data_IF_409426095554
#
_entry.id   IF_409426095554
#
_cell.length_a   1.000
_cell.length_b   1.000
_cell.length_c   1.000
_cell.angle_alpha   90.00
_cell.angle_beta   90.00
_cell.angle_gamma   90.00
#
_symmetry.space_group_name_H-M   'P 1'
#
loop_
_entity.id
_entity.type
_entity.pdbx_description
1 polymer ?
#
# COMPACT_ATOMS: atom_id res chain seq x y z
N UNK A 1 21.07 30.98 -19.72
CA UNK A 1 20.09 30.99 -19.12
C UNK A 1 19.84 29.15 -17.97
N UNK A 2 20.62 28.67 -16.61
CA UNK A 2 20.57 28.15 -16.29
C UNK A 2 19.37 27.75 -15.57
N UNK A 3 19.27 25.82 -15.95
CA UNK A 3 17.33 25.55 -14.59
C UNK A 3 17.15 26.26 -13.65
N UNK A 4 15.94 26.37 -13.64
CA UNK A 4 15.52 27.28 -11.65
C UNK A 4 14.98 25.89 -11.50
N UNK A 5 15.13 26.03 -10.10
CA UNK A 5 14.59 25.09 -9.27
C UNK A 5 13.21 25.28 -9.02
N UNK A 6 11.96 23.97 -9.40
CA UNK A 6 10.98 24.73 -9.35
C UNK A 6 9.66 23.46 -8.57
N UNK A 7 9.19 24.25 -7.93
CA UNK A 7 8.30 23.63 -7.45
C UNK A 7 7.29 22.34 -7.25
N UNK A 8 7.40 21.32 -6.66
CA UNK A 8 6.54 19.67 -7.43
C UNK A 8 4.89 20.14 -7.80
N UNK A 9 4.16 20.86 -7.25
CA UNK A 9 2.82 21.16 -7.90
C UNK A 9 3.05 21.83 -8.73
N UNK A 10 3.89 22.72 -9.09
CA UNK A 10 3.72 23.86 -10.36
C UNK A 10 4.31 22.68 -11.59
N UNK A 11 4.96 21.96 -11.49
CA UNK A 11 5.28 20.43 -12.38
C UNK A 11 3.78 19.82 -12.34
N UNK A 12 3.22 19.69 -11.27
CA UNK A 12 1.92 18.51 -11.39
C UNK A 12 0.89 19.16 -12.27
N UNK A 13 0.57 20.49 -12.07
CA UNK A 13 -0.09 21.61 -13.05
C UNK A 13 0.31 21.74 -14.32
N UNK A 14 1.97 21.35 -14.58
CA UNK A 14 2.21 21.45 -15.95
C UNK A 14 2.64 20.22 -16.80
N UNK A 15 2.36 19.11 -15.81
CA UNK A 15 2.07 17.98 -16.63
C UNK A 15 0.58 17.30 -16.63
N UNK A 16 -0.28 18.59 -16.26
CA UNK A 16 -1.77 17.81 -16.55
C UNK A 16 -1.77 16.11 -15.17
N UNK A 17 -1.25 16.47 -14.00
CA UNK A 17 -0.75 14.82 -13.34
C UNK A 17 -0.84 15.60 -12.07
N UNK A 18 -1.30 14.61 -11.04
CA UNK A 18 -1.25 14.40 -9.24
C UNK A 18 -0.32 15.23 -9.05
N UNK A 19 -0.15 15.72 -7.75
CA UNK A 19 1.48 16.14 -7.29
C UNK A 19 2.00 14.78 -6.66
N UNK A 20 2.00 13.54 -6.42
CA UNK A 20 2.65 12.16 -6.13
C UNK A 20 3.32 11.64 -7.25
N UNK A 21 2.63 11.96 -8.75
CA UNK A 21 3.12 11.19 -9.96
C UNK A 21 4.29 11.82 -10.06
N UNK A 22 4.82 13.59 -9.77
CA UNK A 22 6.33 14.29 -10.04
C UNK A 22 6.65 13.83 -8.63
N UNK A 23 6.20 13.75 -7.26
CA UNK A 23 7.48 12.99 -6.12
C UNK A 23 7.79 11.78 -6.44
N UNK A 24 6.79 11.04 -7.20
CA UNK A 24 7.57 9.43 -7.93
C UNK A 24 8.34 9.58 -9.23
N UNK A 25 7.88 10.68 -9.82
CA UNK A 25 9.16 10.89 -11.16
C UNK A 25 10.86 11.75 -10.26
N UNK A 26 10.69 12.36 -9.65
CA UNK A 26 11.64 12.95 -8.74
C UNK A 26 12.33 12.30 -8.06
N UNK A 27 12.18 11.10 -7.26
CA UNK A 27 12.62 9.66 -6.84
C UNK A 27 13.28 8.77 -7.13
N UNK A 28 12.54 8.24 -8.63
CA UNK A 28 13.18 8.22 -9.36
C UNK A 28 14.87 8.40 -9.84
N UNK A 29 14.65 9.63 -10.12
CA UNK A 29 16.06 10.33 -10.97
C UNK A 29 17.23 10.02 -9.42
N UNK A 30 16.44 10.72 -8.11
CA UNK A 30 17.22 10.81 -6.94
C UNK A 30 18.08 9.36 -6.55
N UNK A 31 17.25 8.10 -6.58
CA UNK A 31 18.09 6.78 -6.32
C UNK A 31 19.22 6.30 -7.39
N UNK A 32 18.98 7.17 -8.77
CA UNK A 32 20.39 7.05 -9.19
C UNK A 32 21.39 8.07 -8.65
N UNK A 33 21.69 8.69 -8.54
CA UNK A 33 22.94 9.80 -8.18
C UNK A 33 22.78 9.73 -6.93
N UNK A 34 22.44 9.28 -5.53
CA UNK A 34 22.27 9.45 -4.57
C UNK A 34 22.54 10.66 -3.70
N UNK A 35 21.72 11.61 -4.05
CA UNK A 35 21.50 12.84 -3.59
C UNK A 35 20.36 13.51 -3.71
N UNK A 36 19.36 13.21 -3.03
CA UNK A 36 18.37 14.69 -2.31
C UNK A 36 17.14 13.50 -1.15
N UNK A 37 18.00 13.64 0.08
CA UNK A 37 16.83 13.79 1.09
C UNK A 37 16.05 15.16 0.88
N UNK A 38 15.22 15.52 0.40
CA UNK A 38 14.31 16.30 0.98
C UNK A 38 13.14 17.19 0.03
N UNK A 39 12.96 16.20 -0.98
CA UNK A 39 11.73 16.58 -1.98
C UNK A 39 10.58 15.56 -1.32
N UNK A 40 9.96 15.86 -0.82
CA UNK A 40 8.86 15.69 -0.23
C UNK A 40 7.70 15.59 0.15
N UNK A 41 7.35 16.97 -0.53
CA UNK A 41 5.83 17.77 -0.44
C UNK A 41 5.89 18.15 -1.26
N UNK A 42 4.51 18.87 -1.98
CA UNK A 42 3.18 19.22 -2.98
C UNK A 42 4.68 20.98 -2.88
N UNK A 43 5.29 21.40 -1.86
CA UNK A 43 5.76 22.71 -2.14
C UNK A 43 7.26 22.76 -2.10
N UNK A 44 8.07 21.20 -1.93
CA UNK A 44 9.13 21.26 -2.10
C UNK A 44 9.64 21.62 -3.54
N UNK A 45 10.89 21.86 -3.38
CA UNK A 45 11.32 22.38 -4.73
C UNK A 45 12.23 21.48 -5.35
N UNK A 46 12.34 20.66 -6.88
CA UNK A 46 13.01 19.96 -7.60
C UNK A 46 14.05 20.81 -7.51
N UNK A 47 15.30 20.30 -7.16
CA UNK A 47 16.82 21.04 -7.64
C UNK A 47 16.77 21.14 -9.58
N UNK A 48 17.32 22.42 -9.89
CA UNK A 48 17.76 22.44 -11.08
C UNK A 48 18.44 21.18 -12.10
N UNK A 49 18.93 20.38 -11.68
CA UNK A 49 19.49 19.48 -12.26
C UNK A 49 18.88 18.43 -12.21
N UNK A 50 17.81 17.74 -11.78
CA UNK A 50 16.89 17.13 -11.65
C UNK A 50 15.61 17.56 -12.23
N UNK A 51 15.06 18.91 -12.52
CA UNK A 51 13.99 19.72 -13.59
C UNK A 51 13.50 18.60 -14.51
N UNK A 52 14.62 18.59 -15.33
CA UNK A 52 14.45 18.18 -17.22
C UNK A 52 14.48 16.77 -17.01
N UNK A 53 15.18 15.89 -16.86
CA UNK A 53 14.90 14.19 -16.62
C UNK A 53 13.22 14.36 -15.46
N UNK A 54 12.95 15.05 -14.81
CA UNK A 54 11.08 14.86 -14.45
C UNK A 54 10.42 15.68 -15.16
N UNK A 55 10.78 16.49 -16.01
CA UNK A 55 9.82 16.40 -16.96
C UNK A 55 10.11 15.51 -18.18
N UNK A 56 11.02 14.78 -18.26
CA UNK A 56 10.80 14.02 -19.77
C UNK A 56 9.87 13.12 -19.04
N UNK A 57 10.01 12.37 -17.81
CA UNK A 57 9.50 11.02 -17.36
C UNK A 57 7.92 11.49 -17.00
N UNK A 58 7.54 12.67 -16.48
CA UNK A 58 6.13 13.36 -16.37
C UNK A 58 5.66 13.47 -18.35
N UNK A 59 6.23 13.02 -19.36
CA UNK A 59 5.92 13.17 -20.73
C UNK A 59 6.12 14.94 -21.10
N UNK A 60 6.38 15.62 -20.38
CA UNK A 60 6.21 17.34 -20.82
C UNK A 60 7.61 17.68 -21.71
N UNK A 61 7.23 18.88 -22.53
CA UNK A 61 8.21 19.09 -23.53
C UNK A 61 9.29 19.65 -22.33
N UNK A 62 10.48 19.53 -23.14
CA UNK A 62 11.96 19.94 -22.10
C UNK A 62 11.87 21.26 -22.70
N UNK A 63 12.83 22.63 -22.18
CA UNK A 63 13.38 23.37 -23.13
C UNK A 63 13.63 23.49 -24.19
N UNK A 64 14.47 22.41 -24.49
CA UNK A 64 15.33 22.17 -25.77
C UNK A 64 14.51 21.87 -26.93
N UNK A 65 13.36 20.77 -26.64
CA UNK A 65 11.90 20.85 -27.62
C UNK A 65 11.32 21.95 -27.67
N UNK A 66 11.03 22.78 -26.59
CA UNK A 66 10.17 23.87 -26.96
C UNK A 66 10.93 25.33 -28.06
N UNK A 67 11.87 24.86 -28.03
CA UNK A 67 13.02 25.95 -28.70
C UNK A 67 13.33 24.93 -30.19
N UNK A 68 12.60 23.51 -30.73
CA UNK A 68 12.83 23.44 -31.64
C UNK A 68 11.46 23.19 -32.30
N UNK A 69 12.31 23.31 -33.96
CA UNK A 69 11.27 23.47 -35.15
C UNK A 69 10.51 22.04 -35.06
N UNK A 70 11.47 21.12 -34.84
CA UNK A 70 10.80 19.49 -34.69
C UNK A 70 9.40 19.10 -33.76
N UNK A 71 10.01 19.78 -33.29
CA UNK A 71 8.62 19.72 -31.75
C UNK A 71 7.40 20.29 -32.32
N UNK A 72 7.18 21.64 -32.64
CA UNK A 72 6.41 22.00 -32.63
C UNK A 72 5.76 21.59 -34.14
N UNK A 73 6.84 21.16 -35.01
CA UNK A 73 5.99 20.57 -36.78
C UNK A 73 5.27 19.51 -36.06
N UNK A 74 5.68 18.87 -34.65
CA UNK A 74 5.27 17.23 -34.64
C UNK A 74 3.49 18.09 -33.90
N UNK A 75 3.46 18.60 -32.91
CA UNK A 75 2.65 18.97 -31.83
C UNK A 75 1.42 19.74 -32.91
N UNK A 76 1.96 20.83 -34.12
CA UNK A 76 0.57 21.32 -34.76
C UNK A 76 0.27 20.27 -36.01
N UNK A 77 1.24 19.14 -36.30
CA UNK A 77 0.32 18.14 -37.20
C UNK A 77 1.18 18.91 -38.77
N UNK A 78 1.74 19.70 -38.78
CA UNK A 78 2.31 20.20 -39.79
C UNK A 78 3.98 20.03 -40.28
N UNK A 79 3.77 19.93 -41.86
CA UNK A 79 5.00 19.78 -42.98
C UNK A 79 5.82 20.58 -42.98
N UNK A 80 7.49 20.65 -42.58
CA UNK A 80 8.56 21.85 -42.34
C UNK A 80 8.10 22.80 -43.68
N UNK A 81 7.62 23.03 -44.61
CA UNK A 81 6.85 23.91 -45.61
C UNK A 81 6.13 25.10 -45.19
N UNK A 82 4.99 24.07 -44.59
CA UNK A 82 3.96 24.72 -43.93
C UNK A 82 3.67 25.32 -42.89
N UNK A 83 4.84 24.68 -42.06
CA UNK A 83 5.11 25.10 -40.75
C UNK A 83 6.06 26.93 -41.27
N UNK A 84 6.90 26.94 -41.77
CA UNK A 84 7.70 28.22 -42.43
C UNK A 84 6.97 29.18 -43.10
N UNK A 85 5.84 28.70 -43.88
CA UNK A 85 5.15 29.41 -44.46
C UNK A 85 4.10 30.19 -42.82
N UNK A 86 3.57 29.55 -42.08
CA UNK A 86 3.33 30.23 -40.79
C UNK A 86 3.70 31.11 -39.89
N UNK A 87 5.20 30.52 -39.56
CA UNK A 87 6.10 31.63 -39.28
C UNK A 87 6.45 32.69 -40.16
N UNK A 88 6.55 32.28 -41.33
CA UNK A 88 6.71 34.17 -42.40
C UNK A 88 5.10 34.79 -42.33
N UNK A 89 4.29 33.80 -42.58
CA UNK A 89 2.99 35.33 -42.02
C UNK A 89 3.39 35.89 -40.99
N UNK A 90 3.71 35.54 -39.93
CA UNK A 90 3.90 36.08 -38.72
C UNK A 90 4.74 37.09 -38.40
N UNK A 91 5.59 37.32 -39.43
CA UNK A 91 7.18 38.22 -39.46
C UNK A 91 8.00 36.98 -39.08
N UNK A 92 8.34 35.75 -38.96
CA UNK A 92 9.64 35.50 -38.62
C UNK A 92 9.96 34.63 -39.50
N UNK A 93 11.43 34.92 -39.99
CA UNK A 93 11.74 34.14 -40.97
C UNK A 93 12.40 33.00 -40.40
N UNK A 94 12.45 32.18 -40.79
CA UNK A 94 13.10 30.50 -40.89
C UNK A 94 13.87 29.82 -41.84
N UNK A 95 15.16 29.69 -41.77
CA UNK A 95 16.13 28.81 -42.66
C UNK A 95 15.56 27.61 -43.33
N UNK A 96 15.84 26.99 -44.45
CA UNK A 96 15.34 26.00 -44.86
C UNK A 96 15.95 24.70 -43.76
N UNK A 97 17.05 24.27 -43.48
CA UNK A 97 17.85 23.70 -42.07
C UNK A 97 17.96 24.07 -41.29
N UNK A 98 16.80 24.76 -40.52
CA UNK A 98 17.39 25.45 -39.34
C UNK A 98 16.30 25.03 -38.35
N UNK A 99 17.39 24.35 -37.36
CA UNK A 99 16.46 23.72 -36.00
C UNK A 99 16.34 24.21 -34.80
N UNK A 100 16.28 25.56 -34.61
CA UNK A 100 16.06 26.18 -33.81
C UNK A 100 15.06 27.39 -33.91
N UNK A 101 13.95 27.62 -33.22
CA UNK A 101 13.10 28.80 -33.20
C UNK A 101 13.69 30.09 -33.65
N UNK A 102 13.47 30.77 -34.75
CA UNK A 102 13.53 32.07 -34.37
C UNK A 102 13.17 32.87 -33.22
N UNK A 103 13.94 33.98 -32.03
CA UNK A 103 13.67 34.84 -31.48
C UNK A 103 12.04 35.35 -31.55
N UNK A 104 11.30 35.08 -30.13
CA UNK A 104 10.30 35.02 -29.83
C UNK A 104 8.84 34.46 -30.66
N UNK A 105 9.34 33.59 -31.49
CA UNK A 105 8.23 32.72 -32.42
C UNK A 105 7.86 31.73 -31.18
N UNK A 106 8.52 31.58 -30.25
CA UNK A 106 7.95 30.22 -29.57
C UNK A 106 6.55 30.37 -28.59
N UNK A 107 6.30 32.09 -28.38
CA UNK A 107 5.27 32.47 -27.39
C UNK A 107 4.45 32.59 -28.49
N UNK A 108 4.13 32.69 -29.75
CA UNK A 108 3.26 32.56 -30.84
C UNK A 108 2.87 31.75 -30.87
N UNK A 109 3.89 30.42 -31.13
CA UNK A 109 3.39 29.17 -31.00
C UNK A 109 2.37 27.97 -30.14
N UNK A 110 3.02 29.26 -28.57
CA UNK A 110 2.26 28.60 -27.55
C UNK A 110 0.76 29.37 -27.76
N UNK A 111 0.27 30.47 -28.37
CA UNK A 111 -0.70 30.55 -27.86
C UNK A 111 -1.82 30.18 -29.47
N UNK A 112 -0.70 29.61 -30.51
CA UNK A 112 -1.67 29.20 -31.38
C UNK A 112 -1.94 28.15 -31.18
N UNK A 113 -1.00 26.81 -30.37
CA UNK A 113 -1.21 25.70 -29.98
C UNK A 113 -2.64 25.61 -29.12
N UNK A 114 -3.14 26.41 -28.25
CA UNK A 114 -3.98 26.74 -26.98
C UNK A 114 -5.29 26.76 -28.31
N UNK A 115 -4.84 27.54 -28.93
CA UNK A 115 -6.37 28.01 -29.76
C UNK A 115 -6.73 26.77 -30.80
N UNK A 116 -5.68 26.27 -30.85
CA UNK A 116 -5.92 24.72 -31.86
C UNK A 116 -6.43 23.97 -30.18
N UNK A 117 -6.91 24.00 -29.52
CA UNK A 117 -6.71 23.15 -28.11
C UNK A 117 -6.49 22.07 -27.84
N UNK A 118 -4.87 21.95 -28.64
CA UNK A 118 -3.69 21.38 -28.43
C UNK A 118 -2.82 22.09 -27.02
N UNK A 119 -2.77 21.04 -25.62
CA UNK A 119 -1.97 21.60 -25.01
C UNK A 119 -0.35 21.34 -25.57
N UNK A 120 0.14 22.74 -25.65
CA UNK A 120 1.28 22.86 -25.83
C UNK A 120 2.82 22.27 -25.41
N UNK A 121 2.59 21.81 -23.84
CA UNK A 121 3.64 20.93 -23.51
C UNK A 121 3.56 19.58 -23.59
N UNK A 122 2.27 18.72 -23.78
CA UNK A 122 2.54 17.55 -23.48
C UNK A 122 1.98 17.05 -25.06
N UNK A 123 1.29 17.96 -25.97
CA UNK A 123 0.47 18.00 -27.40
C UNK A 123 -0.54 16.98 -27.08
N UNK A 124 -0.98 16.99 -26.22
CA UNK A 124 -2.70 16.18 -25.87
C UNK A 124 -3.47 17.13 -26.54
N UNK A 125 -4.84 16.58 -27.22
CA UNK A 125 -5.96 17.43 -27.75
C UNK A 125 -6.62 17.41 -26.68
N UNK A 126 -6.95 18.46 -25.99
CA UNK A 126 -8.47 18.91 -25.11
C UNK A 126 -9.67 19.04 -25.51
N UNK A 127 -9.74 17.30 -25.47
CA UNK A 127 -11.46 17.08 -25.70
C UNK A 127 -12.20 17.09 -24.40
N UNK A 128 -13.06 17.33 -23.84
CA UNK A 128 -14.15 17.12 -22.95
C UNK A 128 -15.04 16.23 -23.64
N UNK A 129 -14.67 14.67 -23.79
CA UNK A 129 -15.55 13.29 -23.61
C UNK A 129 -14.66 12.38 -23.34
N UNK A 130 -14.83 11.40 -22.81
CA UNK A 130 -14.02 9.88 -21.99
C UNK A 130 -14.73 8.99 -22.65
N UNK A 131 -13.87 8.58 -24.32
CA UNK A 131 -14.61 7.15 -24.85
C UNK A 131 -13.32 6.35 -23.95
N UNK A 132 -14.20 5.01 -23.83
CA UNK A 132 -13.69 3.94 -23.59
C UNK A 132 -12.85 3.29 -24.43
N UNK A 133 -11.00 2.42 -23.48
CA UNK A 133 -9.96 1.97 -24.60
C UNK A 133 -10.88 1.21 -25.87
N UNK A 134 -10.96 1.80 -27.16
CA UNK A 134 -11.04 1.20 -27.91
C UNK A 134 -9.85 0.07 -28.44
N UNK A 135 -10.14 -1.18 -28.45
CA UNK A 135 -9.44 -2.49 -28.43
C UNK A 135 -9.15 -2.51 -29.78
N UNK A 136 -7.61 -2.01 -29.99
CA UNK A 136 -6.70 -2.21 -30.98
C UNK A 136 -6.28 -3.74 -30.97
N UNK A 137 -7.09 -4.41 -31.78
CA UNK A 137 -6.75 -5.38 -33.03
C UNK A 137 -5.56 -5.20 -33.45
N UNK A 138 -4.05 -5.73 -32.66
CA UNK A 138 -3.00 -6.27 -33.24
C UNK A 138 -3.21 -7.81 -33.30
N UNK A 139 -4.04 -8.01 -34.20
CA UNK A 139 -3.43 -9.03 -34.93
C UNK A 139 -2.23 -9.28 -35.60
N UNK A 140 -0.66 -9.78 -35.10
CA UNK A 140 0.18 -10.07 -34.72
C UNK A 140 1.43 -10.68 -33.78
N UNK A 141 1.15 -12.34 -33.74
CA UNK A 141 2.45 -12.79 -33.19
C UNK A 141 2.27 -13.04 -31.78
N UNK A 142 1.51 -14.46 -31.76
CA UNK A 142 1.77 -14.78 -30.62
C UNK A 142 2.70 -15.89 -29.47
N UNK A 143 3.95 -15.12 -29.90
CA UNK A 143 5.05 -15.31 -29.17
C UNK A 143 6.37 -15.33 -28.42
N UNK A 144 5.44 -14.11 -27.38
CA UNK A 144 6.42 -13.72 -26.66
C UNK A 144 5.20 -13.19 -24.94
N UNK A 145 4.08 -13.76 -24.66
CA UNK A 145 3.52 -13.74 -23.46
C UNK A 145 4.34 -14.98 -22.24
N UNK A 146 4.94 -14.01 -21.53
CA UNK A 146 5.49 -14.44 -20.23
C UNK A 146 4.81 -14.97 -19.80
N UNK A 147 4.92 -16.63 -19.26
CA UNK A 147 4.32 -17.34 -18.39
C UNK A 147 3.65 -16.74 -17.31
N UNK A 148 2.45 -17.53 -17.01
CA UNK A 148 1.46 -16.88 -15.65
C UNK A 148 2.50 -16.76 -14.35
N UNK A 149 2.46 -16.05 -13.61
CA UNK A 149 3.13 -15.87 -12.38
C UNK A 149 2.57 -17.16 -10.88
N UNK A 150 4.08 -17.27 -10.56
CA UNK A 150 3.84 -18.17 -9.66
C UNK A 150 4.10 -18.05 -8.63
N UNK A 151 3.27 -18.43 -7.35
CA UNK A 151 3.28 -18.02 -6.20
C UNK A 151 3.70 -19.08 -5.27
N UNK A 152 4.12 -20.05 -5.31
CA UNK A 152 4.10 -21.51 -4.56
C UNK A 152 5.65 -21.49 -4.08
N UNK A 153 6.38 -20.87 -4.39
CA UNK A 153 7.82 -20.82 -3.63
C UNK A 153 8.12 -19.81 -2.99
N UNK A 154 7.17 -18.39 -2.94
CA UNK A 154 7.28 -16.90 -2.29
C UNK A 154 6.67 -17.00 -0.49
N UNK A 155 7.73 -16.68 -0.04
CA UNK A 155 7.16 -16.49 1.51
C UNK A 155 7.01 -17.57 2.72
N UNK A 156 6.38 -17.98 3.49
CA UNK A 156 6.41 -18.99 4.74
C UNK A 156 5.18 -19.58 4.70
N UNK A 157 5.17 -20.84 4.37
CA UNK A 157 3.82 -21.70 4.58
C UNK A 157 3.77 -21.49 6.31
N UNK A 158 2.26 -21.25 6.03
CA UNK A 158 1.63 -21.64 7.55
C UNK A 158 0.59 -22.02 7.29
N UNK A 159 0.18 -22.14 8.60
CA UNK A 159 -1.65 -21.92 8.61
C UNK A 159 -1.65 -20.73 8.77
N UNK A 160 -3.03 -20.04 7.59
CA UNK A 160 -3.23 -19.19 7.27
C UNK A 160 -4.76 -18.93 8.15
N UNK A 161 -4.39 -17.49 9.11
CA UNK A 161 -5.64 -16.81 9.73
C UNK A 161 -6.22 -15.84 9.09
N UNK A 162 -7.16 -16.22 7.91
CA UNK A 162 -7.34 -15.08 7.40
C UNK A 162 -8.10 -13.94 7.65
N UNK A 163 -7.97 -12.49 7.63
CA UNK A 163 -9.15 -11.14 8.30
C UNK A 163 -10.72 -11.66 7.53
N UNK A 164 -11.62 -11.70 8.69
CA UNK A 164 -13.32 -11.41 7.95
C UNK A 164 -13.34 -9.67 7.10
N UNK A 165 -14.75 -9.78 6.70
CA UNK A 165 -15.25 -8.52 6.14
C UNK A 165 -15.48 -8.11 7.33
N UNK A 166 -16.11 -8.24 8.29
CA UNK A 166 -16.38 -7.64 9.89
C UNK A 166 -14.90 -7.26 10.61
N UNK A 167 -13.41 -7.83 10.73
CA UNK A 167 -12.71 -7.49 11.00
C UNK A 167 -11.91 -6.21 10.30
N UNK A 168 -11.96 -6.03 8.76
CA UNK A 168 -11.54 -5.24 7.83
C UNK A 168 -12.70 -4.10 7.94
N UNK A 169 -13.99 -4.11 8.40
CA UNK A 169 -14.96 -2.90 8.51
C UNK A 169 -14.58 -2.03 9.88
N UNK A 170 -14.11 -3.07 11.14
CA UNK A 170 -13.26 -2.44 12.37
C UNK A 170 -12.26 -2.24 12.61
N UNK A 171 -11.49 -2.33 11.34
CA UNK A 171 -10.33 -1.77 11.11
C UNK A 171 -10.48 -0.21 10.48
N UNK A 172 -11.15 0.06 9.43
CA UNK A 172 -11.97 1.22 8.79
C UNK A 172 -12.51 2.53 9.87
N UNK A 173 -13.77 1.29 10.72
CA UNK A 173 -14.06 2.62 11.25
C UNK A 173 -13.04 2.99 12.98
N UNK A 174 -12.09 2.05 13.00
CA UNK A 174 -11.35 2.83 13.89
C UNK A 174 -10.21 3.99 13.23
N UNK A 175 -9.66 3.72 12.18
CA UNK A 175 -9.34 4.42 11.30
C UNK A 175 -10.29 5.52 11.41
N UNK A 176 -11.57 5.89 10.95
CA UNK A 176 -12.50 7.16 11.16
C UNK A 176 -12.49 7.31 12.14
N UNK A 177 -12.72 6.72 13.40
CA UNK A 177 -12.64 7.55 14.62
C UNK A 177 -11.25 8.28 15.03
N UNK A 178 -9.84 7.11 14.71
CA UNK A 178 -8.74 8.29 15.00
C UNK A 178 -8.62 9.50 13.83
N UNK A 179 -8.84 9.71 13.19
CA UNK A 179 -8.56 10.91 12.02
C UNK A 179 -9.82 11.28 12.35
N UNK A 180 -10.70 11.55 12.61
CA UNK A 180 -12.25 12.05 13.38
C UNK A 180 -12.22 13.71 13.34
N UNK A 181 -10.65 13.88 13.80
CA UNK A 181 -10.65 15.52 14.55
C UNK A 181 -9.13 15.45 13.88
N UNK A 182 -8.78 15.09 12.93
CA UNK A 182 -7.63 15.84 12.16
C UNK A 182 -7.67 16.48 10.96
N UNK A 183 -6.70 17.13 10.61
CA UNK A 183 -6.66 18.20 9.26
C UNK A 183 -7.51 17.17 7.81
N UNK A 184 -7.79 16.06 7.77
CA UNK A 184 -7.65 14.82 6.88
C UNK A 184 -8.48 13.86 7.39
N UNK A 185 -9.85 14.06 7.85
CA UNK A 185 -11.05 12.97 8.36
C UNK A 185 -10.94 11.97 7.26
N UNK A 186 -11.37 10.77 7.32
CA UNK A 186 -12.12 9.72 6.59
C UNK A 186 -13.16 10.26 6.23
N UNK A 187 -13.92 10.66 5.36
CA UNK A 187 -15.29 11.57 5.22
C UNK A 187 -15.27 10.96 3.23
N UNK A 188 -16.69 10.90 2.87
CA UNK A 188 -17.59 9.55 3.87
C UNK A 188 -16.97 8.55 4.32
N UNK A 189 -17.28 8.46 5.62
CA UNK A 189 -16.86 6.84 6.07
C UNK A 189 -17.83 5.90 5.62
N UNK A 190 -17.35 4.64 5.94
CA UNK A 190 -17.87 3.50 5.49
C UNK A 190 -17.94 2.96 4.24
N UNK A 191 -18.92 1.53 4.52
CA UNK A 191 -18.45 0.60 3.13
C UNK A 191 -19.16 1.09 1.79
N UNK A 192 -18.74 1.35 0.75
CA UNK A 192 -19.31 1.82 -0.49
C UNK A 192 -19.96 0.85 -1.11
N UNK A 193 -19.82 -0.38 -1.12
CA UNK A 193 -20.18 -1.59 -1.73
C UNK A 193 -19.38 -2.99 -0.94
N UNK A 194 -20.67 -3.48 -0.40
CA UNK A 194 -20.40 -4.78 -0.03
C UNK A 194 -19.70 -6.16 -0.50
N UNK A 195 -20.35 -5.86 -2.15
CA UNK A 195 -19.59 -7.37 -3.39
C UNK A 195 -17.96 -6.83 -3.18
N UNK A 196 -17.61 -5.33 -3.10
CA UNK A 196 -16.34 -4.75 -3.35
C UNK A 196 -15.20 -5.43 -2.35
N UNK A 197 -15.66 -5.00 -0.69
CA UNK A 197 -14.97 -5.68 0.59
C UNK A 197 -15.31 -7.50 0.17
N UNK A 198 -16.08 -8.03 0.25
CA UNK A 198 -16.30 -9.15 0.01
C UNK A 198 -15.64 -9.91 -0.90
N UNK A 199 -15.20 -9.55 -1.88
CA UNK A 199 -14.31 -9.44 -2.67
C UNK A 199 -13.16 -9.45 -2.54
N UNK A 200 -12.61 -8.20 -2.06
CA UNK A 200 -11.10 -7.89 -1.48
C UNK A 200 -10.83 -8.72 -0.27
N UNK A 201 -11.89 -9.01 0.91
CA UNK A 201 -11.52 -10.12 1.61
C UNK A 201 -11.27 -11.62 1.02
N UNK A 202 -11.94 -12.11 0.52
CA UNK A 202 -12.05 -13.10 -0.57
C UNK A 202 -10.87 -14.04 -1.30
N UNK A 203 -10.55 -12.40 -2.05
CA UNK A 203 -8.85 -12.99 -2.88
C UNK A 203 -7.56 -13.82 -2.15
N UNK A 204 -7.21 -13.30 -0.59
CA UNK A 204 -6.35 -14.16 -0.27
C UNK A 204 -6.32 -15.65 -0.14
N UNK A 205 -8.04 -16.29 -0.57
CA UNK A 205 -8.17 -17.69 0.30
C UNK A 205 -8.53 -18.47 -1.82
N UNK A 206 -8.71 -17.38 -2.70
CA UNK A 206 -8.54 -17.76 -4.01
C UNK A 206 -7.48 -19.36 -4.35
N UNK A 207 -8.25 -20.13 -4.75
CA UNK A 207 -7.79 -21.43 -4.96
C UNK A 207 -8.44 -22.54 -5.91
N UNK A 208 -7.97 -23.47 -6.50
CA UNK A 208 -8.33 -24.11 -7.18
C UNK A 208 -8.26 -26.17 -7.12
N UNK A 209 -9.27 -26.90 -6.88
CA UNK A 209 -9.17 -28.37 -6.39
C UNK A 209 -8.46 -28.11 -5.16
N UNK A 210 -8.72 -27.56 -4.14
CA UNK A 210 -7.66 -27.17 -3.03
C UNK A 210 -6.81 -26.83 -3.01
N UNK A 211 -5.95 -26.37 -4.25
CA UNK A 211 -4.42 -25.63 -4.02
C UNK A 211 -5.18 -24.07 -4.31
N UNK A 212 -4.50 -23.70 -3.01
CA UNK A 212 -4.36 -22.09 -2.97
C UNK A 212 -3.81 -21.47 -3.76
N UNK A 213 -3.65 -20.59 -4.67
CA UNK A 213 -3.61 -19.76 -5.70
C UNK A 213 -2.19 -18.73 -4.78
N UNK A 214 -1.81 -18.39 -3.33
CA UNK A 214 -1.48 -17.96 -2.78
C UNK A 214 -1.44 -18.25 -1.20
N UNK A 215 -0.37 -19.59 -1.14
CA UNK A 215 -0.13 -20.55 -0.07
C UNK A 215 1.01 -20.03 0.94
N UNK A 216 0.96 -18.97 1.06
CA UNK A 216 2.18 -18.13 2.31
C UNK A 216 1.45 -16.89 2.44
N UNK A 217 1.80 -16.74 3.37
CA UNK A 217 1.76 -15.09 4.32
C UNK A 217 1.92 -14.19 3.76
N UNK A 218 2.81 -14.30 3.04
CA UNK A 218 3.47 -12.80 2.38
C UNK A 218 2.56 -12.71 1.30
N UNK A 219 2.48 -13.98 0.58
CA UNK A 219 1.40 -13.95 -0.55
C UNK A 219 -0.02 -13.37 -0.35
N UNK A 220 -0.76 -13.91 0.32
CA UNK A 220 -1.97 -13.77 0.81
C UNK A 220 -1.95 -12.67 1.27
N UNK A 221 -0.97 -11.24 2.08
CA UNK A 221 -1.24 -10.27 2.39
C UNK A 221 -0.79 -9.47 1.31
N UNK A 222 -0.07 -9.72 0.24
CA UNK A 222 -0.09 -8.85 -0.36
C UNK A 222 -1.47 -9.37 -1.96
N UNK A 223 -2.01 -10.08 -1.56
CA UNK A 223 -3.49 -10.09 -2.55
C UNK A 223 -4.46 -9.33 -1.72
N UNK A 224 -4.36 -9.29 -0.32
CA UNK A 224 -5.15 -8.36 0.28
C UNK A 224 -4.89 -6.92 0.39
N UNK A 225 -3.76 -6.92 0.18
CA UNK A 225 -3.10 -5.01 0.26
C UNK A 225 -3.99 -4.61 -1.48
N UNK A 226 -3.08 -5.11 -2.50
CA UNK A 226 -3.45 -4.88 -3.94
C UNK A 226 -4.96 -5.15 -3.79
N UNK A 227 -6.02 -5.81 -3.64
CA UNK A 227 -7.82 -5.94 -3.44
C UNK A 227 -8.16 -4.69 -2.62
N UNK A 228 -7.64 -4.59 -1.65
CA UNK A 228 -8.38 -3.41 -0.95
C UNK A 228 -7.93 -1.87 -1.59
N UNK A 229 -6.86 -1.99 -2.20
CA UNK A 229 -6.38 -0.83 -2.58
C UNK A 229 -7.22 -0.39 -3.70
N UNK A 230 -7.65 -1.53 -4.88
CA UNK A 230 -7.78 -1.55 -6.27
C UNK A 230 -9.53 -1.61 -6.56
N UNK A 231 -9.74 -2.43 -5.34
CA UNK A 231 -11.54 -2.58 -5.46
C UNK A 231 -12.30 -1.04 -4.87
N UNK A 232 -11.34 -0.54 -4.31
CA UNK A 232 -12.34 0.74 -3.28
C UNK A 232 -12.68 0.35 -2.62
N UNK A 233 -13.13 -0.56 -1.94
CA UNK A 233 -14.43 -1.39 -1.52
C UNK A 233 -15.10 0.15 -0.28
N UNK A 234 -14.73 0.84 0.33
CA UNK A 234 -14.85 2.37 1.05
C UNK A 234 -15.09 3.32 0.44
N UNK A 235 -15.76 4.20 1.18
CA UNK A 235 -16.00 5.33 -0.05
C UNK A 235 -14.90 6.79 0.37
N UNK A 236 -13.94 6.60 1.17
CA UNK A 236 -12.89 7.58 1.59
C UNK A 236 -12.29 6.41 2.82
N UNK A 237 -10.58 6.70 2.24
CA UNK A 237 -9.82 5.73 3.44
C UNK A 237 -9.47 4.10 3.16
N UNK A 238 -9.21 4.11 1.61
CA UNK A 238 -9.25 2.52 1.06
C UNK A 238 -7.39 2.25 1.72
N UNK A 239 -6.75 3.50 1.36
CA UNK A 239 -5.22 3.20 1.09
C UNK A 239 -5.25 3.12 2.71
N UNK A 240 -5.30 3.69 3.34
CA UNK A 240 -5.28 3.77 5.06
C UNK A 240 -5.50 2.22 5.55
N UNK A 241 -7.04 2.28 5.27
CA UNK A 241 -7.39 0.55 5.46
C UNK A 241 -6.87 -0.28 4.87
N UNK A 242 -6.42 -0.24 3.39
CA UNK A 242 -5.57 -1.83 3.25
C UNK A 242 -4.05 -1.36 3.90
N UNK A 243 -3.72 -0.87 4.00
CA UNK A 243 -2.02 -1.04 4.95
C UNK A 243 -2.71 -1.70 6.59
N UNK A 244 -3.46 -0.72 7.05
CA UNK A 244 -3.96 -1.49 8.01
C UNK A 244 -4.03 -2.92 8.53
N UNK A 245 -4.94 -2.79 7.58
CA UNK A 245 -5.59 -4.26 7.02
C UNK A 245 -4.25 -5.60 7.25
N UNK A 246 -2.87 -5.13 6.37
CA UNK A 246 -2.03 -6.07 5.97
C UNK A 246 -0.96 -5.90 6.70
N UNK A 247 -0.96 -4.88 7.44
CA UNK A 247 -0.13 -5.00 9.12
C UNK A 247 -0.47 -5.75 10.33
N UNK A 248 -2.36 -6.07 10.24
CA UNK A 248 -2.69 -6.64 11.34
C UNK A 248 -2.84 -8.07 10.66
N UNK A 249 -2.64 -8.34 9.36
CA UNK A 249 -3.09 -9.57 8.44
C UNK A 249 -1.35 -10.14 8.93
N UNK A 250 -0.35 -9.90 8.53
CA UNK A 250 1.02 -10.26 8.93
C UNK A 250 1.40 -10.62 10.31
N UNK A 251 0.71 -9.47 10.99
CA UNK A 251 1.16 -9.95 12.78
C UNK A 251 -0.07 -11.37 13.08
N UNK A 252 -1.29 -11.55 12.93
CA UNK A 252 -2.30 -12.89 13.28
C UNK A 252 -1.27 -13.70 12.48
N UNK A 253 -0.50 -14.00 11.39
CA UNK A 253 0.28 -14.77 11.07
C UNK A 253 1.64 -14.99 11.42
N UNK A 254 2.04 -14.25 12.60
CA UNK A 254 3.16 -14.46 12.97
C UNK A 254 4.29 -13.85 12.38
N UNK A 255 3.85 -12.73 11.79
CA UNK A 255 4.89 -11.89 11.02
C UNK A 255 4.96 -10.00 11.43
N UNK A 256 6.10 -9.57 11.02
CA UNK A 256 6.63 -8.17 11.03
C UNK A 256 7.12 -7.60 9.75
N UNK A 257 6.69 -6.28 9.74
CA UNK A 257 7.32 -5.85 8.76
C UNK A 257 8.75 -4.88 9.52
N UNK A 258 9.59 -4.64 8.86
CA UNK A 258 11.12 -4.42 9.06
C UNK A 258 11.23 -2.91 8.47
N UNK A 259 10.41 -2.51 7.10
CA UNK A 259 11.44 -1.52 6.58
C UNK A 259 10.78 -0.31 7.45
N UNK A 260 11.27 0.93 6.50
CA UNK A 260 10.73 1.60 7.18
C UNK A 260 9.89 2.61 6.83
N UNK A 261 8.81 3.51 7.53
CA UNK A 261 7.94 4.15 7.55
C UNK A 261 7.77 4.85 5.80
N UNK A 262 8.80 5.21 5.70
CA UNK A 262 9.13 6.09 4.42
C UNK A 262 8.89 5.27 3.15
N UNK A 263 9.32 3.90 3.14
CA UNK A 263 9.58 2.95 2.08
C UNK A 263 8.35 2.00 1.97
N UNK A 264 7.41 2.00 3.16
CA UNK A 264 6.19 1.44 3.53
C UNK A 264 4.93 2.44 2.54
N UNK A 265 4.71 3.30 3.06
CA UNK A 265 4.09 4.97 1.99
C UNK A 265 4.34 4.77 1.00
N UNK A 266 5.71 4.96 0.31
CA UNK A 266 5.85 4.56 -1.16
C UNK A 266 5.25 3.21 -1.75
N UNK A 267 5.76 2.30 -0.80
CA UNK A 267 5.27 0.95 -1.48
C UNK A 267 3.84 0.69 -1.62
N UNK A 268 3.01 1.19 -0.76
CA UNK A 268 1.39 1.34 -0.82
C UNK A 268 0.87 2.34 -2.32
N UNK A 269 1.57 3.55 -1.89
CA UNK A 269 1.39 4.78 -3.08
C UNK A 269 1.40 4.06 -4.62
N UNK A 270 2.80 3.29 -4.75
CA UNK A 270 3.07 2.02 -6.31
C UNK A 270 1.91 1.29 -6.56
N UNK A 271 1.39 0.34 -5.22
CA UNK A 271 0.14 -0.04 -5.95
C UNK A 271 -0.77 0.28 -6.01
N UNK A 272 -1.27 1.32 -5.53
CA UNK A 272 -2.30 2.17 -5.87
C UNK A 272 -2.78 2.74 -7.22
N UNK A 273 -0.75 3.29 -7.43
CA UNK A 273 -0.88 3.66 -8.91
C UNK A 273 -1.01 2.39 -10.13
N UNK A 274 -0.77 0.97 -9.62
CA UNK A 274 -0.27 -0.26 -10.65
C UNK A 274 1.10 0.12 -11.30
N UNK A 275 2.11 0.65 -10.41
CA UNK A 275 3.37 1.15 -10.47
C UNK A 275 4.51 0.10 -9.83
N UNK A 276 3.89 -0.61 -9.28
CA UNK A 276 4.87 -1.84 -8.20
C UNK A 276 5.84 -2.73 -9.61
N UNK A 277 5.28 -2.71 -10.23
CA UNK A 277 5.77 -3.70 -11.58
C UNK A 277 6.40 -2.93 -12.68
N UNK A 278 7.77 -2.96 -13.01
CA UNK A 278 8.55 -2.14 -13.76
C UNK A 278 8.10 -2.05 -15.73
N UNK A 279 7.47 -2.94 -15.82
CA UNK A 279 7.48 -3.81 -17.00
C UNK A 279 6.07 -3.39 -17.37
N UNK A 280 5.51 -2.61 -18.46
CA UNK A 280 3.96 -2.08 -18.72
C UNK A 280 3.84 -2.82 -19.86
N UNK A 281 4.10 -4.00 -20.60
CA UNK A 281 3.92 -4.71 -21.75
C UNK A 281 3.81 -5.82 -21.49
N UNK A 282 2.80 -6.38 -20.03
CA UNK A 282 2.58 -7.90 -19.88
C UNK A 282 1.49 -7.17 -18.61
N UNK A 283 1.14 -6.34 -18.63
CA UNK A 283 0.41 -5.94 -17.00
C UNK A 283 -0.94 -6.72 -17.14
N UNK A 284 -0.86 -7.78 -15.29
CA UNK A 284 -1.83 -8.63 -15.15
C UNK A 284 -1.67 -8.05 -13.46
N UNK A 285 -2.94 -7.86 -12.81
CA UNK A 285 -2.95 -7.86 -11.49
C UNK A 285 -2.25 -9.14 -10.48
N UNK A 286 -2.30 -10.14 -11.29
CA UNK A 286 -1.66 -11.46 -10.75
C UNK A 286 0.08 -10.69 -10.64
N UNK A 287 1.19 -10.43 -11.53
CA UNK A 287 2.17 -9.74 -11.62
C UNK A 287 2.42 -8.42 -10.93
N UNK A 288 1.65 -7.17 -10.38
CA UNK A 288 1.28 -6.43 -9.75
C UNK A 288 1.36 -7.48 -7.95
N UNK A 289 0.41 -8.15 -7.76
CA UNK A 289 0.53 -9.05 -6.89
C UNK A 289 1.56 -9.73 -6.73
N UNK A 290 2.37 -10.41 -7.66
CA UNK A 290 3.51 -10.73 -7.38
C UNK A 290 4.48 -9.92 -7.00
N UNK A 291 4.88 -9.11 -7.51
CA UNK A 291 5.67 -7.90 -7.04
C UNK A 291 5.70 -7.27 -5.33
N UNK A 292 3.97 -7.01 -5.32
CA UNK A 292 3.92 -6.48 -3.74
C UNK A 292 4.34 -7.80 -2.79
N UNK A 293 4.20 -9.20 -3.46
CA UNK A 293 4.69 -10.35 -2.56
C UNK A 293 5.93 -10.19 -2.26
N UNK A 294 6.52 -9.99 -3.28
CA UNK A 294 8.17 -10.03 -2.92
C UNK A 294 8.91 -9.04 -2.21
N UNK A 295 8.12 -7.74 -2.29
CA UNK A 295 8.46 -7.10 -1.68
C UNK A 295 8.07 -6.84 0.07
N UNK A 296 6.91 -7.58 -0.15
CA UNK A 296 6.53 -8.09 1.70
C UNK A 296 7.36 -9.38 2.18
N UNK A 297 8.04 -10.09 1.44
CA UNK A 297 8.45 -11.29 1.75
C UNK A 297 10.35 -10.45 2.38
N UNK A 298 10.58 -9.50 1.47
CA UNK A 298 11.97 -9.09 1.67
C UNK A 298 12.28 -8.41 2.69
N UNK A 299 10.83 -7.69 3.65
CA UNK A 299 10.41 -6.56 4.60
C UNK A 299 10.05 -7.43 5.75
N UNK A 300 9.74 -8.80 5.46
CA UNK A 300 8.81 -9.65 6.26
C UNK A 300 9.79 -10.35 7.37
N UNK A 301 9.45 -9.95 8.75
CA UNK A 301 10.39 -11.30 10.03
C UNK A 301 9.62 -11.98 10.40
N UNK A 302 9.60 -13.36 10.79
CA UNK A 302 9.29 -13.95 11.93
C UNK A 302 9.29 -13.20 12.87
N UNK A 303 7.97 -13.57 14.02
CA UNK A 303 8.23 -13.54 15.33
C UNK A 303 7.45 -14.10 15.95
N UNK A 304 8.05 -15.15 17.12
CA UNK A 304 7.43 -15.85 18.15
C UNK A 304 6.08 -15.16 18.33
N UNK A 305 4.98 -15.65 18.67
CA UNK A 305 3.75 -15.09 19.48
C UNK A 305 3.81 -15.40 20.56
N UNK A 306 4.82 -16.07 21.23
CA UNK A 306 5.40 -16.62 22.75
C UNK A 306 6.46 -15.67 22.83
N UNK A 307 6.95 -14.70 21.79
CA UNK A 307 7.85 -13.89 22.19
C UNK A 307 7.62 -12.41 23.03
N UNK A 308 6.08 -12.02 23.04
CA UNK A 308 5.14 -10.95 23.50
C UNK A 308 4.80 -10.95 24.82
N UNK A 309 5.12 -10.03 25.21
CA UNK A 309 4.51 -9.54 26.74
C UNK A 309 3.29 -8.75 26.31
N UNK A 310 2.09 -9.74 27.39
CA UNK A 310 0.81 -9.29 27.17
C UNK A 310 0.39 -8.39 28.32
N UNK A 311 -0.42 -7.52 28.56
CA UNK A 311 -1.28 -7.18 29.66
C UNK A 311 -2.17 -8.71 30.70
N UNK A 312 -2.20 -8.09 32.00
CA UNK A 312 -3.06 -9.28 32.34
C UNK A 312 -5.22 -9.08 32.09
N UNK A 313 -4.91 -7.82 31.58
CA UNK A 313 -6.55 -7.09 31.25
C UNK A 313 -6.51 -8.46 29.95
N UNK A 314 -5.42 -8.11 29.13
CA UNK A 314 -5.42 -8.93 27.67
C UNK A 314 -6.05 -10.64 28.32
N UNK A 315 -4.76 -10.93 29.04
CA UNK A 315 -4.73 -12.54 29.69
C UNK A 315 -6.11 -13.18 30.43
N UNK A 316 -6.75 -12.10 30.87
CA UNK A 316 -7.88 -12.42 31.66
C UNK A 316 -9.03 -12.78 30.98
N UNK A 317 -9.89 -12.51 30.05
CA UNK A 317 -11.05 -13.15 29.71
C UNK A 317 -9.84 -14.39 28.62
N UNK A 318 -9.27 -14.69 27.73
CA UNK A 318 -8.85 -15.74 27.41
C UNK A 318 -8.88 -16.76 28.56
N UNK A 319 -8.22 -16.47 29.78
CA UNK A 319 -8.33 -17.97 30.93
C UNK A 319 -9.87 -17.79 31.37
N UNK A 320 -10.59 -17.22 31.22
CA UNK A 320 -11.98 -17.32 31.77
C UNK A 320 -12.70 -18.16 30.61
N UNK A 321 -12.50 -17.82 29.32
CA UNK A 321 -12.32 -19.03 28.34
C UNK A 321 -12.42 -19.75 27.94
N UNK A 322 -11.06 -20.32 28.91
CA UNK A 322 -11.06 -22.06 28.87
C UNK A 322 -11.25 -22.58 30.01
N UNK A 323 -12.68 -21.76 31.38
CA UNK A 323 -13.00 -22.14 32.19
C UNK A 323 -12.19 -22.16 33.26
N UNK A 324 -11.20 -21.06 33.32
CA UNK A 324 -10.46 -20.68 34.27
C UNK A 324 -11.15 -19.41 35.29
N UNK A 325 -11.03 -19.76 36.54
CA UNK A 325 -11.31 -18.72 37.44
C UNK A 325 -10.54 -17.85 38.33
N UNK A 326 -10.39 -16.69 38.25
CA UNK A 326 -9.39 -15.47 38.53
C UNK A 326 -9.70 -14.95 40.13
N UNK A 327 -8.80 -15.41 41.39
CA UNK A 327 -8.68 -14.42 42.33
C UNK A 327 -8.22 -13.59 42.62
N UNK A 328 -7.87 -11.96 43.09
CA UNK A 328 -6.67 -11.29 43.30
C UNK A 328 -6.58 -11.36 44.55
N UNK A 329 -5.36 -11.68 45.45
CA UNK A 329 -4.74 -11.75 46.99
C UNK A 329 -3.44 -11.35 47.34
N UNK A 330 -3.17 -10.24 47.78
CA UNK A 330 -1.70 -10.18 48.49
C UNK A 330 -0.64 -9.87 47.05
N UNK A 331 -1.09 -9.02 45.76
CA UNK A 331 -0.51 -8.34 45.24
C UNK A 331 0.06 -9.61 43.60
N UNK A 332 -0.42 -10.70 44.09
CA UNK A 332 -0.75 -11.87 43.08
C UNK A 332 -2.56 -11.86 42.92
N UNK A 333 -2.33 -12.84 40.97
CA UNK A 333 -3.94 -13.51 40.41
C UNK A 333 -3.41 -14.36 40.98
N UNK A 334 -4.33 -15.50 41.33
CA UNK A 334 -4.30 -16.65 41.53
C UNK A 334 -5.65 -17.25 40.37
N UNK A 335 -5.00 -18.33 39.57
CA UNK A 335 -5.82 -18.43 38.75
C UNK A 335 -6.01 -20.22 38.92
N UNK A 336 -7.06 -20.73 38.69
CA UNK A 336 -8.17 -22.44 38.97
C UNK A 336 -8.54 -22.92 37.98
N UNK A 337 -8.58 -23.43 37.45
CA UNK A 337 -9.00 -24.51 37.00
C UNK A 337 -10.03 -26.11 37.24
N UNK A 338 -10.64 -26.40 37.27
CA UNK A 338 -11.31 -27.64 37.51
C UNK A 338 -11.20 -28.73 36.21
N UNK A 339 -11.12 -29.78 36.08
CA UNK A 339 -11.17 -30.87 35.12
C UNK A 339 -11.85 -32.17 35.61
N UNK A 340 -12.57 -32.34 35.52
CA UNK A 340 -13.51 -34.15 35.62
C UNK A 340 -12.19 -35.24 35.50
N UNK A 341 -11.92 -35.44 36.50
CA UNK A 341 -11.00 -36.89 36.57
C UNK A 341 -11.76 -38.24 36.23
N UNK A 342 -11.61 -38.82 35.36
CA UNK A 342 -11.65 -40.43 35.07
C UNK A 342 -10.51 -41.26 35.50
N UNK A 343 -10.54 -41.42 37.03
CA UNK A 343 -10.58 -42.93 37.74
C UNK A 343 -11.40 -43.47 37.17
N UNK A 344 -10.12 -45.45 37.61
CA UNK A 344 -11.44 -46.67 37.11
C UNK A 344 -12.57 -46.62 38.46
N UNK A 345 -12.23 -45.78 39.79
CA UNK A 345 -13.37 -46.19 40.73
C UNK A 345 -13.72 -45.27 41.50
N UNK A 346 -13.58 -43.84 40.60
CA UNK A 346 -13.82 -42.82 40.88
C UNK A 346 -14.20 -41.54 40.07
N UNK A 347 -15.35 -41.10 40.57
CA UNK A 347 -15.58 -39.63 39.89
C UNK A 347 -15.19 -38.62 41.07
N UNK A 348 -13.85 -37.94 40.40
CA UNK A 348 -12.88 -36.80 41.01
C UNK A 348 -13.29 -35.93 40.22
N UNK A 349 -13.03 -34.47 40.97
CA UNK A 349 -12.56 -33.16 40.20
C UNK A 349 -10.97 -33.17 40.85
N UNK A 350 -10.38 -32.52 39.03
CA UNK A 350 -8.63 -32.40 39.21
C UNK A 350 -8.82 -30.88 39.85
N UNK A 351 -7.94 -30.22 40.30
CA UNK A 351 -8.32 -29.05 40.75
C UNK A 351 -6.61 -28.34 40.10
N UNK A 352 -6.10 -27.48 39.20
CA UNK A 352 -5.12 -27.25 38.36
C UNK A 352 -5.25 -25.37 38.71
N UNK A 353 -3.88 -24.92 39.20
CA UNK A 353 -3.83 -24.00 39.97
C UNK A 353 -1.97 -23.47 39.41
N UNK A 354 -2.34 -21.65 38.83
CA UNK A 354 -1.30 -20.93 38.93
C UNK A 354 -1.22 -19.73 39.33
N UNK A 355 -0.24 -18.79 39.70
CA UNK A 355 -0.08 -17.68 39.93
C UNK A 355 0.62 -16.31 39.40
N UNK A 356 0.19 -15.28 39.04
CA UNK A 356 0.87 -14.77 38.04
C UNK A 356 1.20 -12.97 39.16
N UNK A 357 2.22 -12.30 39.32
CA UNK A 357 2.32 -10.86 39.65
C UNK A 357 1.42 -10.16 39.37
N UNK A 358 0.53 -9.44 39.90
CA UNK A 358 -0.69 -8.56 39.78
C UNK A 358 -0.49 -7.37 40.51
N UNK A 359 -0.31 -5.89 40.02
CA UNK A 359 -0.65 -4.70 40.47
C UNK A 359 -2.04 -4.46 40.13
N UNK A 360 -2.38 -4.06 38.75
CA UNK A 360 -3.32 -3.93 38.16
C UNK A 360 -4.00 -4.56 37.01
N UNK A 361 -5.38 -4.25 36.31
CA UNK A 361 -4.94 -5.12 34.88
C UNK A 361 -4.00 -4.44 33.80
N UNK A 362 -3.34 -3.55 34.08
CA UNK A 362 -2.26 -2.98 33.09
C UNK A 362 -1.29 -3.56 33.12
N UNK A 363 -0.74 -4.92 34.52
CA UNK A 363 -0.06 -5.32 34.86
C UNK A 363 0.62 -5.88 33.49
N UNK A 364 1.93 -5.94 33.40
CA UNK A 364 2.84 -7.08 32.13
C UNK A 364 2.85 -7.82 32.64
N UNK A 365 2.46 -8.88 31.92
CA UNK A 365 2.77 -10.51 31.93
C UNK A 365 3.53 -11.24 30.88
N UNK A 366 4.85 -11.50 31.25
CA UNK A 366 6.04 -12.28 30.48
C UNK A 366 5.82 -13.36 29.93
N UNK A 367 5.96 -13.20 29.00
CA UNK A 367 5.92 -14.60 27.98
C UNK A 367 5.96 -16.17 28.49
N UNK A 368 7.55 -16.06 29.42
CA UNK A 368 7.70 -16.89 30.26
C UNK A 368 6.75 -17.22 31.19
N UNK A 369 5.94 -16.51 31.81
CA UNK A 369 5.15 -16.27 32.98
C UNK A 369 4.09 -17.01 32.36
N UNK A 370 3.13 -16.76 30.51
CA UNK A 370 2.46 -17.19 29.92
C UNK A 370 2.72 -18.74 29.56
N UNK A 371 4.04 -19.02 29.36
CA UNK A 371 4.56 -20.52 29.24
C UNK A 371 3.89 -20.85 30.47
N UNK A 372 4.80 -20.49 31.59
CA UNK A 372 4.15 -21.59 33.00
C UNK A 372 2.57 -21.48 33.48
N UNK A 373 1.62 -20.60 33.22
CA UNK A 373 0.52 -20.37 33.47
C UNK A 373 -0.22 -21.95 32.50
N UNK A 374 0.32 -21.42 31.21
CA UNK A 374 -0.22 -22.69 30.23
C UNK A 374 -0.33 -23.90 30.77
N UNK A 375 1.32 -24.47 31.27
CA UNK A 375 1.67 -25.43 31.71
C UNK A 375 1.07 -25.92 32.89
N UNK A 376 0.85 -25.26 33.99
CA UNK A 376 0.16 -25.26 35.16
C UNK A 376 -0.94 -25.74 35.07
N UNK A 377 -2.20 -25.07 34.25
CA UNK A 377 -3.65 -25.13 33.75
C UNK A 377 -3.70 -26.37 32.65
N UNK A 378 -2.55 -27.00 31.89
CA UNK A 378 -2.65 -27.69 30.95
C UNK A 378 -3.14 -27.59 29.80
N UNK A 379 -2.87 -25.86 29.53
CA UNK A 379 -3.41 -25.33 28.17
C UNK A 379 -2.35 -25.34 27.37
N UNK A 380 -1.79 -26.67 26.91
CA UNK A 380 -0.65 -26.78 25.84
C UNK A 380 -1.39 -27.93 24.96
N UNK A 381 -0.19 -28.13 23.99
CA UNK A 381 -0.61 -29.34 23.02
C UNK A 381 -0.78 -30.83 24.25
N UNK A 382 -0.22 -30.88 24.24
CA UNK A 382 -0.50 -32.40 25.29
C UNK A 382 -0.87 -32.63 25.56
N UNK A 383 -2.55 -31.19 26.01
CA UNK A 383 -3.66 -32.05 26.45
C UNK A 383 -4.51 -31.38 25.65
N UNK A 384 -4.84 -31.12 24.43
CA UNK A 384 -5.34 -31.04 23.57
C UNK A 384 -5.10 -29.36 23.37
N UNK A 385 -4.81 -28.23 23.65
CA UNK A 385 -4.99 -27.33 23.66
C UNK A 385 -3.73 -26.83 22.51
N UNK A 386 -4.41 -25.88 21.38
CA UNK A 386 -3.47 -24.98 20.29
C UNK A 386 -2.84 -23.93 20.87
N UNK A 387 -1.40 -23.63 20.77
CA UNK A 387 -0.82 -22.72 21.19
C UNK A 387 -1.19 -21.33 20.17
N UNK A 388 -1.99 -21.64 18.79
CA UNK A 388 -2.18 -20.91 18.12
C UNK A 388 -3.85 -20.22 18.66
N UNK A 389 -4.78 -21.03 19.23
CA UNK A 389 -6.04 -20.68 19.75
C UNK A 389 -5.74 -20.24 20.97
N UNK A 390 -5.09 -20.20 21.96
CA UNK A 390 -4.65 -19.64 23.23
C UNK A 390 -4.63 -18.48 23.04
N UNK A 391 -3.21 -17.75 21.52
CA UNK A 391 -3.27 -16.45 21.60
C UNK A 391 -3.91 -15.98 20.56
N UNK A 392 -4.93 -16.30 19.95
CA UNK A 392 -5.94 -16.33 18.61
C UNK A 392 -7.16 -15.51 19.19
N UNK A 393 -7.65 -15.55 20.28
CA UNK A 393 -8.78 -14.86 21.28
C UNK A 393 -8.10 -13.45 21.22
N UNK A 394 -7.35 -12.59 21.11
CA UNK A 394 -7.03 -11.21 20.78
C UNK A 394 -7.93 -10.51 20.54
N UNK A 395 -8.20 -9.08 21.10
CA UNK A 395 -8.78 -8.33 20.67
C UNK A 395 -7.57 -7.47 19.50
N UNK A 396 -7.78 -7.56 18.25
CA UNK A 396 -6.96 -7.21 17.16
C UNK A 396 -6.38 -5.76 17.66
N UNK A 397 -5.24 -5.83 17.41
CA UNK A 397 -4.20 -4.46 17.85
C UNK A 397 -4.23 -2.80 16.80
N UNK A 398 -5.24 -3.15 16.88
CA UNK A 398 -5.68 -1.87 15.50
C UNK A 398 -5.53 -0.31 16.02
N UNK A 399 -5.74 -0.14 17.26
CA UNK A 399 -4.88 0.89 17.65
C UNK A 399 -3.96 1.39 18.09
N UNK A 400 -2.99 0.01 17.99
CA UNK A 400 -1.50 0.50 18.30
C UNK A 400 -1.03 0.52 17.30
N UNK A 401 -1.64 -0.19 15.75
CA UNK A 401 -0.83 -0.30 14.46
C UNK A 401 -1.14 1.20 14.16
N UNK A 402 -2.72 1.87 14.27
CA UNK A 402 -2.99 3.31 14.00
C UNK A 402 -1.66 4.05 14.52
N UNK A 403 -1.41 4.01 15.78
CA UNK A 403 -0.85 5.14 16.78
C UNK A 403 1.04 4.81 16.44
N UNK A 404 1.13 3.88 15.70
CA UNK A 404 2.65 3.60 15.53
C UNK A 404 2.82 4.01 13.86
N UNK A 405 1.92 4.23 13.11
CA UNK A 405 1.76 3.93 11.57
C UNK A 405 1.28 5.49 11.49
N UNK A 406 1.12 6.41 12.37
CA UNK A 406 -0.07 7.54 12.15
C UNK A 406 0.85 8.39 11.51
N UNK A 407 1.93 8.78 11.16
CA UNK A 407 2.30 9.85 9.89
C UNK A 407 2.25 9.52 8.58
N UNK A 408 2.59 8.07 8.44
CA UNK A 408 2.55 7.08 7.55
C UNK A 408 1.03 6.97 6.92
N UNK A 409 0.08 6.98 7.75
CA UNK A 409 -2.18 7.03 7.53
C UNK A 409 -2.27 8.34 6.74
N UNK A 410 -1.53 9.32 7.81
CA UNK A 410 -1.61 10.95 7.19
C UNK A 410 -1.67 10.94 6.15
N UNK A 411 0.15 10.93 5.60
CA UNK A 411 0.51 11.02 4.28
C UNK A 411 -0.48 9.82 2.84
N UNK A 412 -1.20 9.24 3.57
CA UNK A 412 -2.17 8.34 2.38
C UNK A 412 -3.56 8.93 2.43
N UNK A 413 -4.05 10.02 3.49
CA UNK A 413 -5.20 10.78 2.95
C UNK A 413 -5.12 12.06 2.34
N UNK A 414 -3.87 12.59 2.20
CA UNK A 414 -3.72 13.76 0.79
C UNK A 414 -3.96 13.26 0.24
N UNK A 415 -3.82 12.33 -0.73
CA UNK A 415 -3.77 11.62 -2.05
C UNK A 415 -4.77 11.12 -2.81
#
# INVERSE_FOLDING_TARGET
>A
MRPKAMPVWKLAKEAGVDVDTVLLAVWEFVHVDGRAHGVLDRRDKVPPTLVEGVRKSLGIATRRQLQSVKYWTLVLGLNRPDFAQLLTDEGYAIGPKQQKLPPGAKKFLMALARNRNIDPLTGAISSSNVPAPTSSQDQDRDEDVPPPPSFEHLGRRRELRWLTVDEVQRIHNALVRDFARTDDPIDPPGVRNDHLIASAVSRPQTGMAGILKYPTVETSAAALLCALIHNHPFHNGNKRTALVSTLVYLDENGLVLTCSEDELFRFVLLVAKHKVTKNHRYYSSDYETLAAAEQICKWSRGVSKAERTMTFLKLRPILEGYGCTISIRSGRAFIVRERPQRSRSFFGRRKLQSHVFYRDDGTDVPPDTVRKIRRDLQLDHEHGYDEFDFYSKKPLKIDGFIARYRKTLMRLGKL
#
